data_IF_197722320505
#
_entry.id   IF_197722320505
#
_cell.length_a   1.000
_cell.length_b   1.000
_cell.length_c   1.000
_cell.angle_alpha   90.00
_cell.angle_beta   90.00
_cell.angle_gamma   90.00
#
_symmetry.space_group_name_H-M   'P 1'
#
loop_
_entity.id
_entity.type
_entity.pdbx_description
1 polymer ?
#
# COMPACT_ATOMS: atom_id res chain seq x y z
N UNK A 1 24.45 23.05 -23.79
CA UNK A 1 24.05 23.79 -22.34
C UNK A 1 22.00 23.39 -22.31
N UNK A 2 22.01 23.66 -23.95
CA UNK A 2 20.28 23.06 -23.31
C UNK A 2 20.01 21.31 -23.16
N UNK A 3 20.87 20.45 -23.28
CA UNK A 3 20.45 19.15 -23.26
C UNK A 3 20.56 19.34 -21.43
N UNK A 4 20.97 20.10 -20.32
CA UNK A 4 21.69 19.88 -19.16
C UNK A 4 19.90 19.88 -18.53
N UNK A 5 19.08 21.18 -18.99
CA UNK A 5 18.30 21.70 -19.09
C UNK A 5 16.99 20.78 -19.12
N UNK A 6 16.98 20.24 -20.21
CA UNK A 6 15.75 18.94 -20.52
C UNK A 6 16.17 18.31 -19.00
N UNK A 7 17.52 17.27 -18.94
CA UNK A 7 17.67 16.54 -18.77
C UNK A 7 17.21 16.65 -16.87
N UNK A 8 17.38 17.65 -16.82
CA UNK A 8 16.75 18.21 -15.11
C UNK A 8 15.69 18.62 -15.06
N UNK A 9 15.27 18.88 -16.22
CA UNK A 9 13.54 18.92 -16.26
C UNK A 9 12.86 17.79 -16.01
N UNK A 10 13.31 16.70 -17.09
CA UNK A 10 12.73 15.00 -16.80
C UNK A 10 12.62 14.53 -15.20
N UNK A 11 14.36 14.98 -15.39
CA UNK A 11 14.69 13.90 -13.77
C UNK A 11 13.65 14.67 -12.56
N UNK A 12 13.32 15.76 -12.43
CA UNK A 12 12.19 16.47 -11.33
C UNK A 12 10.73 15.94 -11.79
N UNK A 13 10.63 15.97 -12.60
CA UNK A 13 9.51 14.82 -13.43
C UNK A 13 9.39 13.79 -12.72
N UNK A 14 9.93 13.09 -12.90
CA UNK A 14 10.64 11.67 -12.31
C UNK A 14 10.39 10.88 -10.98
N UNK A 15 10.90 12.43 -10.06
CA UNK A 15 11.25 12.23 -8.59
C UNK A 15 9.56 12.63 -8.57
N UNK A 16 9.30 13.74 -8.78
CA UNK A 16 7.61 14.32 -8.18
C UNK A 16 7.07 12.95 -8.53
N UNK A 17 7.19 11.89 -10.09
CA UNK A 17 5.77 10.63 -9.64
C UNK A 17 6.44 10.02 -9.23
N UNK A 18 7.04 9.58 -8.66
CA UNK A 18 7.90 8.56 -7.90
C UNK A 18 7.54 9.37 -6.29
N UNK A 19 7.46 10.26 -6.01
CA UNK A 19 6.97 10.84 -4.68
C UNK A 19 5.42 10.26 -4.62
N UNK A 20 4.96 10.85 -5.49
CA UNK A 20 3.63 10.54 -5.82
C UNK A 20 3.01 9.34 -5.66
N UNK A 21 4.04 8.09 -6.14
CA UNK A 21 3.72 7.03 -5.87
C UNK A 21 3.80 6.38 -4.78
N UNK A 22 4.36 6.35 -4.04
CA UNK A 22 4.78 6.46 -2.44
C UNK A 22 3.96 7.18 -1.87
N UNK A 23 3.45 8.38 -1.73
CA UNK A 23 2.13 8.93 -1.23
C UNK A 23 0.77 7.84 -1.35
N UNK A 24 0.39 7.89 -2.41
CA UNK A 24 -0.75 6.80 -2.76
C UNK A 24 -0.72 5.23 -2.13
N UNK A 25 0.32 4.47 -2.36
CA UNK A 25 0.98 2.98 -1.45
C UNK A 25 0.57 3.53 0.04
N UNK A 26 0.74 4.17 0.37
CA UNK A 26 0.66 4.65 2.09
C UNK A 26 -0.71 5.40 2.12
N UNK A 27 -1.40 5.45 1.38
CA UNK A 27 -2.40 6.32 1.36
C UNK A 27 -3.47 4.92 1.30
N UNK A 28 -2.98 4.08 0.87
CA UNK A 28 -3.94 3.11 -0.13
C UNK A 28 -3.32 1.94 1.92
N UNK A 29 -1.81 1.63 2.14
CA UNK A 29 -1.91 1.49 3.31
C UNK A 29 -2.55 1.18 4.27
N UNK A 30 -2.67 3.10 4.62
CA UNK A 30 -3.86 3.48 5.59
C UNK A 30 -5.14 3.18 5.81
N UNK A 31 -5.70 3.16 4.62
CA UNK A 31 -7.25 2.79 4.47
C UNK A 31 -7.51 1.43 4.67
N UNK A 32 -5.96 -0.13 4.48
CA UNK A 32 -6.59 -0.87 4.61
C UNK A 32 -6.22 -1.52 6.00
N UNK A 33 -5.52 -0.92 6.38
CA UNK A 33 -5.48 -0.45 7.99
C UNK A 33 -6.88 -0.52 8.73
N UNK A 34 -6.96 0.96 8.28
CA UNK A 34 -8.33 1.35 8.98
C UNK A 34 -9.75 0.95 8.76
N UNK A 35 -9.61 0.19 7.78
CA UNK A 35 -10.54 -1.11 7.55
C UNK A 35 -10.85 -2.29 8.10
N UNK A 36 -9.71 -2.50 8.19
CA UNK A 36 -9.40 -3.86 9.60
C UNK A 36 -9.14 -3.38 10.84
N UNK A 37 -9.12 -2.39 11.41
CA UNK A 37 -9.34 -1.64 12.92
C UNK A 37 -10.74 -2.08 12.56
N UNK A 38 -11.56 -1.53 11.82
CA UNK A 38 -13.10 -0.98 11.59
C UNK A 38 -14.09 -2.38 12.05
N UNK A 39 -13.33 -3.37 11.23
CA UNK A 39 -14.07 -4.80 11.31
C UNK A 39 -13.44 -5.62 12.21
N UNK A 40 -12.65 -5.92 12.24
CA UNK A 40 -11.67 -6.69 12.97
C UNK A 40 -10.89 -5.95 14.21
N UNK A 41 -11.08 -5.52 15.48
CA UNK A 41 -10.50 -4.38 16.52
C UNK A 41 -9.63 -5.41 17.17
N UNK A 42 -9.84 -6.75 17.23
CA UNK A 42 -8.94 -7.52 17.75
C UNK A 42 -8.21 -7.91 16.91
N UNK A 43 -7.54 -6.95 16.05
CA UNK A 43 -6.26 -7.40 15.10
C UNK A 43 -5.00 -7.92 15.53
N UNK A 44 -4.52 -8.46 15.25
CA UNK A 44 -3.07 -8.26 15.85
C UNK A 44 -2.16 -7.45 15.16
N UNK A 45 -0.91 -6.73 15.99
CA UNK A 45 -0.28 -5.84 15.51
C UNK A 45 0.57 -6.53 14.48
N UNK A 46 1.15 -7.12 14.40
CA UNK A 46 1.54 -8.35 13.27
C UNK A 46 0.96 -7.87 11.94
N UNK A 47 -0.19 -8.02 11.58
CA UNK A 47 -1.27 -7.64 10.59
C UNK A 47 -0.86 -6.65 9.72
N UNK A 48 -0.58 -5.94 10.73
CA UNK A 48 -0.48 -4.14 10.40
C UNK A 48 0.93 -3.86 10.20
N UNK A 49 1.88 -4.59 10.32
CA UNK A 49 3.13 -4.68 10.30
C UNK A 49 3.31 -5.28 8.78
N UNK A 50 2.73 -6.33 8.45
CA UNK A 50 2.40 -7.06 7.29
C UNK A 50 2.32 -6.35 6.36
N UNK A 51 1.13 -5.86 6.39
CA UNK A 51 0.77 -4.65 5.30
C UNK A 51 1.32 -3.27 4.77
N UNK A 52 1.91 -2.95 5.80
CA UNK A 52 2.96 -1.67 5.83
C UNK A 52 4.42 -2.20 5.30
N UNK A 53 4.28 -3.77 4.75
CA UNK A 53 5.30 -4.49 4.18
C UNK A 53 4.94 -4.80 2.48
N UNK A 54 4.29 -4.45 2.27
CA UNK A 54 3.57 -4.45 0.94
C UNK A 54 4.19 -3.03 0.09
N UNK A 55 4.84 -3.40 -0.71
CA UNK A 55 5.39 -2.14 -1.52
C UNK A 55 4.94 -2.18 -3.01
N UNK A 56 4.36 -3.44 -3.30
CA UNK A 56 3.51 -3.44 -4.65
C UNK A 56 2.20 -2.63 -4.80
N UNK A 57 1.73 -1.83 -5.29
CA UNK A 57 0.15 -1.60 -5.22
C UNK A 57 -0.87 -2.95 -5.52
N UNK A 58 -0.48 -3.04 -7.04
CA UNK A 58 -1.51 -4.42 -7.17
C UNK A 58 -1.34 -5.37 -5.95
N UNK A 59 -0.71 -5.58 -5.32
CA UNK A 59 -0.97 -6.67 -3.47
C UNK A 59 -1.80 -6.45 -3.23
N UNK A 60 -1.52 -4.49 -2.76
CA UNK A 60 -2.57 -4.01 -1.58
C UNK A 60 -4.08 -4.05 -2.28
N UNK A 61 -4.27 -4.31 -3.48
CA UNK A 61 -5.39 -3.44 -4.15
C UNK A 61 -5.87 -4.97 -4.12
N UNK A 62 -5.16 -6.30 -4.34
CA UNK A 62 -6.15 -7.46 -4.03
C UNK A 62 -6.10 -7.80 -2.40
N UNK A 63 -5.25 -7.66 -1.65
CA UNK A 63 -5.43 -7.44 -0.21
C UNK A 63 -6.72 -6.96 0.12
N UNK A 64 -6.99 -5.63 -0.31
CA UNK A 64 -8.20 -5.00 0.14
C UNK A 64 -9.23 -5.78 -0.54
N UNK A 65 -9.53 -6.59 -1.76
CA UNK A 65 -10.72 -6.84 -2.52
C UNK A 65 -10.80 -7.99 -1.39
N UNK A 66 -9.77 -8.87 -0.77
CA UNK A 66 -10.33 -9.67 -0.43
C UNK A 66 -10.44 -9.37 1.37
N UNK A 67 -10.05 -8.50 1.88
CA UNK A 67 -10.14 -8.21 3.50
C UNK A 67 -11.98 -7.77 3.40
N UNK A 68 -12.21 -7.09 2.67
CA UNK A 68 -13.84 -6.46 2.04
C UNK A 68 -14.84 -8.10 2.28
N UNK A 69 -13.92 -9.00 1.34
CA UNK A 69 -15.01 -10.66 1.22
C UNK A 69 -14.99 -10.80 2.49
N UNK A 70 -13.85 -11.40 3.17
CA UNK A 70 -13.34 -11.96 4.60
C UNK A 70 -14.34 -11.91 5.71
N UNK A 71 -14.22 -13.32 5.74
CA UNK A 71 -15.95 -13.46 7.02
C UNK A 71 -14.80 -13.01 8.66
N UNK A 72 -14.22 -13.29 8.67
CA UNK A 72 -13.25 -13.53 9.69
C UNK A 72 -11.71 -12.97 9.63
N UNK A 73 -10.71 -12.68 10.79
CA UNK A 73 -9.64 -12.28 10.93
C UNK A 73 -8.90 -13.88 10.56
N UNK A 74 -8.97 -14.59 10.70
CA UNK A 74 -8.22 -15.94 10.27
C UNK A 74 -7.80 -15.94 8.45
N UNK A 75 -9.10 -15.74 7.88
CA UNK A 75 -8.76 -15.40 6.44
C UNK A 75 -8.07 -14.18 6.02
N UNK A 76 -8.15 -13.36 6.11
CA UNK A 76 -6.93 -12.17 6.11
C UNK A 76 -5.80 -12.00 6.43
N UNK A 77 -5.58 -13.24 7.69
CA UNK A 77 -3.75 -13.78 7.92
C UNK A 77 -3.92 -14.45 6.60
N UNK A 78 -4.18 -15.63 6.28
CA UNK A 78 -3.61 -16.50 5.45
C UNK A 78 -3.48 -15.87 3.94
N UNK A 79 -3.87 -14.40 3.97
CA UNK A 79 -3.27 -14.04 2.31
C UNK A 79 -2.12 -13.20 2.41
N UNK A 80 -1.70 -13.06 3.98
CA UNK A 80 -0.70 -12.21 4.34
C UNK A 80 0.55 -13.43 4.32
N UNK A 81 0.18 -14.56 4.23
CA UNK A 81 1.09 -15.99 4.40
C UNK A 81 1.56 -16.80 3.16
N UNK A 82 1.20 -15.78 1.77
CA UNK A 82 1.21 -16.18 0.64
C UNK A 82 2.27 -15.74 -0.28
#
# INVERSE_FOLDING_TARGET
METDLISYLMQDKIEAFEQERVQWRQAMQNSIEDIIASRFPDAPLGLIMAIRQIDDMHELQLLLRAILRATDLDEVGRLLET
#
